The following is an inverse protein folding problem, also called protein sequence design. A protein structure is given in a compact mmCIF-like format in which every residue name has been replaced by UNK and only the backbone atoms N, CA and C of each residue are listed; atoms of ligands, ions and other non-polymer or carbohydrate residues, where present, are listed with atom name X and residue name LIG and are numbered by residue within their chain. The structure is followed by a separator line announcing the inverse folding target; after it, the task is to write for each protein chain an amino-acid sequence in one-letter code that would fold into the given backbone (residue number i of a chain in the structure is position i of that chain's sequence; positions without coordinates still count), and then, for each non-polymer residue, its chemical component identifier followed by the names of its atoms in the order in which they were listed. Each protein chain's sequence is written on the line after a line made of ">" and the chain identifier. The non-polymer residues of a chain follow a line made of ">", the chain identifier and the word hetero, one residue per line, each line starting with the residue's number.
data_IF_562669949718
#
_entry.id   IF_562669949718
#
_cell.length_a   1.000
_cell.length_b   1.000
_cell.length_c   1.000
_cell.angle_alpha   90.00
_cell.angle_beta   90.00
_cell.angle_gamma   90.00
#
_symmetry.space_group_name_H-M   'P 1'
#
loop_
_entity.id
_entity.type
_entity.pdbx_description
1 polymer ?
#
# COMPACT_ATOMS: atom_id res chain seq x y z
N UNK A 1 -19.89 55.18 3.19
CA UNK A 1 -21.14 54.15 2.42
C UNK A 1 -19.97 53.12 1.81
N UNK A 2 -19.65 52.37 1.97
CA UNK A 2 -18.50 51.12 1.07
C UNK A 2 -19.32 49.84 1.05
N UNK A 3 -19.47 50.16 -0.13
CA UNK A 3 -20.38 48.89 -0.55
C UNK A 3 -19.15 47.33 -0.23
N UNK A 4 -19.74 46.56 0.75
CA UNK A 4 -19.44 45.59 0.11
C UNK A 4 -19.57 44.54 -0.64
N UNK A 5 -18.90 44.21 -1.83
CA UNK A 5 -19.13 43.18 -2.78
C UNK A 5 -18.63 41.83 -2.22
N UNK A 6 -20.27 41.09 -2.51
CA UNK A 6 -20.32 39.67 -2.17
C UNK A 6 -19.68 38.81 -3.20
N UNK A 7 -18.80 38.10 -2.97
CA UNK A 7 -17.84 37.14 -3.85
C UNK A 7 -19.16 35.76 -4.10
N UNK A 8 -19.43 35.62 -5.02
CA UNK A 8 -19.88 34.61 -5.44
C UNK A 8 -19.19 33.38 -5.96
N UNK A 9 -18.71 32.79 -5.05
CA UNK A 9 -17.66 31.37 -5.55
C UNK A 9 -18.66 30.59 -6.87
N UNK A 10 -17.87 29.74 -7.20
CA UNK A 10 -18.80 28.80 -8.78
C UNK A 10 -18.36 27.43 -7.40
N UNK A 11 -19.91 27.19 -7.52
CA UNK A 11 -19.90 25.60 -7.28
C UNK A 11 -19.23 24.50 -8.79
N UNK A 12 -17.57 24.19 -8.06
CA UNK A 12 -17.35 22.91 -9.18
C UNK A 12 -18.08 22.06 -8.82
N UNK A 13 -18.53 21.33 -9.71
CA UNK A 13 -19.10 20.28 -9.78
C UNK A 13 -18.40 18.86 -9.84
N UNK A 14 -18.02 18.18 -8.99
CA UNK A 14 -16.94 17.45 -8.54
C UNK A 14 -17.59 16.15 -9.69
N UNK A 15 -16.35 15.75 -10.61
CA UNK A 15 -16.89 14.95 -11.22
C UNK A 15 -16.98 13.40 -10.85
N UNK A 16 -17.54 12.41 -10.75
CA UNK A 16 -18.05 10.90 -10.38
C UNK A 16 -16.96 10.56 -9.94
N UNK A 17 -16.36 9.54 -9.02
CA UNK A 17 -15.24 9.02 -8.90
C UNK A 17 -15.90 7.55 -9.32
N UNK A 18 -15.32 7.33 -10.76
CA UNK A 18 -15.07 6.32 -11.13
C UNK A 18 -15.24 4.67 -10.27
N UNK A 19 -14.47 4.43 -9.26
CA UNK A 19 -14.06 3.70 -8.40
C UNK A 19 -14.65 3.78 -7.16
N UNK A 20 -15.82 4.67 -7.15
CA UNK A 20 -16.80 4.86 -5.77
C UNK A 20 -17.04 3.19 -5.57
N UNK A 21 -17.41 2.62 -6.14
CA UNK A 21 -18.10 1.25 -6.53
C UNK A 21 -17.24 -0.15 -5.68
N UNK A 22 -16.00 0.41 -5.56
CA UNK A 22 -15.41 -0.53 -5.05
C UNK A 22 -15.33 -0.72 -3.76
N UNK A 23 -15.92 -1.46 -2.69
CA UNK A 23 -15.21 -1.49 -1.29
C UNK A 23 -14.63 -2.28 -0.69
N UNK A 24 -13.37 -1.70 0.34
CA UNK A 24 -12.55 -2.71 0.49
C UNK A 24 -12.79 -3.55 1.62
N UNK A 25 -12.88 -4.96 1.35
CA UNK A 25 -13.40 -5.66 1.83
C UNK A 25 -12.18 -6.32 3.53
N UNK A 26 -13.11 -7.21 4.48
CA UNK A 26 -12.51 -6.98 5.74
C UNK A 26 -11.28 -7.82 6.40
N UNK A 27 -10.73 -8.26 4.46
CA UNK A 27 -9.02 -8.74 4.73
C UNK A 27 -7.77 -7.67 4.43
N UNK A 28 -8.32 -6.14 4.18
CA UNK A 28 -7.65 -4.60 3.80
C UNK A 28 -7.81 -4.42 4.54
N UNK A 29 -8.91 -4.16 6.10
CA UNK A 29 -8.79 -3.64 7.43
C UNK A 29 -7.55 -3.98 8.36
N UNK A 30 -7.21 -3.28 9.09
CA UNK A 30 -6.35 -3.98 10.28
C UNK A 30 -7.11 -4.58 11.44
N UNK A 31 -6.88 -4.95 12.17
CA UNK A 31 -7.55 -6.30 13.38
C UNK A 31 -6.23 -6.02 14.22
N UNK A 32 -6.70 -5.35 15.68
CA UNK A 32 -5.92 -5.70 16.60
C UNK A 32 -5.36 -6.51 17.10
N UNK A 33 -5.64 -7.74 16.89
CA UNK A 33 -4.37 -8.97 17.20
C UNK A 33 -3.72 -9.61 16.17
N UNK A 34 -3.96 -8.83 14.92
CA UNK A 34 -2.80 -9.59 13.92
C UNK A 34 -1.93 -8.81 14.09
N UNK A 35 -0.28 -9.69 14.13
CA UNK A 35 1.08 -8.74 13.96
C UNK A 35 0.52 -8.46 12.98
N UNK A 36 1.93 -7.10 12.75
CA UNK A 36 2.10 -6.82 11.69
C UNK A 36 3.39 -6.86 11.47
N UNK A 37 3.82 -7.33 9.97
CA UNK A 37 5.19 -7.36 9.47
C UNK A 37 5.75 -5.80 9.22
N UNK A 38 7.09 -5.87 8.78
CA UNK A 38 8.00 -4.74 8.37
C UNK A 38 8.20 -4.30 7.34
N UNK A 39 8.25 -3.26 6.86
CA UNK A 39 8.38 -2.33 5.89
C UNK A 39 9.38 -1.72 5.38
N UNK A 40 10.10 -2.24 4.55
CA UNK A 40 11.71 -1.06 4.75
C UNK A 40 11.66 -0.36 2.84
N UNK A 41 12.57 0.75 2.87
CA UNK A 41 12.38 1.46 1.73
C UNK A 41 14.16 1.01 1.37
N UNK A 42 14.30 0.68 0.12
CA UNK A 42 15.49 0.78 -0.81
C UNK A 42 15.63 1.29 -2.22
N UNK A 43 16.69 1.49 -2.22
CA UNK A 43 17.21 2.23 -3.37
C UNK A 43 17.86 1.05 -4.02
N UNK A 44 18.19 1.00 -5.92
CA UNK A 44 18.80 0.56 -6.36
C UNK A 44 19.50 1.21 -7.82
N UNK A 45 20.39 1.20 -8.39
CA UNK A 45 20.69 1.82 -9.67
C UNK A 45 21.15 0.82 -10.49
N UNK A 46 20.45 1.12 -11.83
CA UNK A 46 20.66 0.30 -12.78
C UNK A 46 21.63 -0.23 -13.59
N UNK A 47 22.39 -1.35 -14.02
CA UNK A 47 23.31 -1.28 -14.86
C UNK A 47 23.10 -1.78 -16.30
N UNK A 48 21.57 -1.99 -16.68
CA UNK A 48 21.22 -2.02 -18.02
C UNK A 48 20.44 -0.63 -18.37
N UNK A 49 19.66 0.29 -17.60
CA UNK A 49 19.24 1.41 -17.53
C UNK A 49 20.23 2.29 -16.86
N UNK A 50 21.24 2.82 -17.68
CA UNK A 50 22.20 3.63 -16.76
C UNK A 50 21.70 4.79 -16.74
N UNK A 51 22.29 5.41 -15.38
CA UNK A 51 21.80 6.66 -14.76
C UNK A 51 20.64 6.74 -14.25
N UNK A 52 19.49 5.69 -14.28
CA UNK A 52 18.34 4.92 -13.41
C UNK A 52 18.66 4.89 -11.57
N UNK A 53 17.52 5.46 -11.18
CA UNK A 53 18.12 5.21 -9.84
C UNK A 53 16.09 4.28 -9.74
N UNK A 54 16.09 3.04 -8.95
CA UNK A 54 14.64 2.50 -8.53
C UNK A 54 14.37 2.53 -7.10
N UNK A 55 13.73 3.15 -6.66
CA UNK A 55 13.43 2.85 -5.21
C UNK A 55 12.12 1.84 -5.41
N UNK A 56 12.42 0.79 -3.89
CA UNK A 56 11.23 -0.21 -4.04
C UNK A 56 11.40 -0.30 -2.59
N UNK A 57 10.56 -0.79 -1.89
CA UNK A 57 10.01 -1.36 -0.65
C UNK A 57 10.48 -2.86 -0.54
N UNK A 58 10.44 -3.49 0.69
CA UNK A 58 10.18 -4.82 0.88
C UNK A 58 9.82 -4.70 2.47
N UNK A 59 8.36 -5.35 2.50
CA UNK A 59 7.54 -5.91 3.32
C UNK A 59 7.57 -7.57 4.08
N UNK A 60 8.26 -7.84 5.18
CA UNK A 60 8.38 -9.49 5.47
C UNK A 60 7.69 -9.13 6.87
N UNK A 61 7.15 -10.26 6.47
CA UNK A 61 6.39 -10.65 8.06
C UNK A 61 6.83 -11.31 8.97
N UNK A 62 6.40 -10.64 10.33
CA UNK A 62 7.08 -11.40 11.49
C UNK A 62 7.26 -12.11 12.04
N UNK A 63 6.22 -13.54 11.26
CA UNK A 63 6.58 -14.75 11.35
C UNK A 63 7.40 -15.77 10.74
N UNK A 64 8.31 -14.40 9.92
CA UNK A 64 9.54 -14.89 9.20
C UNK A 64 10.85 -15.25 10.19
N UNK A 65 11.11 -15.67 10.26
CA UNK A 65 12.70 -16.07 11.27
C UNK A 65 14.13 -16.32 10.66
N UNK A 66 13.67 -16.34 8.79
CA UNK A 66 14.70 -16.73 7.95
C UNK A 66 15.57 -18.63 8.40
N UNK A 67 14.70 -19.36 8.96
CA UNK A 67 14.97 -20.41 9.32
C UNK A 67 14.70 -21.16 7.84
N UNK A 68 13.87 -20.66 6.99
CA UNK A 68 12.92 -21.70 5.99
C UNK A 68 12.79 -20.45 5.24
N UNK A 69 12.92 -21.06 3.41
CA UNK A 69 12.96 -19.76 2.47
C UNK A 69 11.09 -19.72 2.50
N UNK A 70 11.33 -18.40 2.31
CA UNK A 70 9.19 -17.47 1.94
C UNK A 70 9.54 -17.84 0.81
N UNK A 71 7.74 -17.53 0.50
CA UNK A 71 7.57 -17.35 -0.62
C UNK A 71 7.49 -15.93 -1.02
N UNK A 72 8.07 -15.66 -2.20
CA UNK A 72 7.90 -14.40 -3.15
C UNK A 72 7.05 -13.66 -3.85
N UNK A 73 6.18 -12.56 -3.57
CA UNK A 73 5.36 -11.57 -4.28
C UNK A 73 6.20 -10.64 -4.83
N UNK A 74 5.80 -10.38 -6.11
CA UNK A 74 6.50 -9.10 -6.48
C UNK A 74 5.49 -8.33 -7.11
N UNK A 75 5.46 -6.81 -6.73
CA UNK A 75 4.23 -5.89 -7.09
C UNK A 75 5.17 -4.57 -7.57
N UNK A 76 4.60 -4.00 -9.00
CA UNK A 76 5.57 -3.09 -9.62
C UNK A 76 5.24 -1.44 -9.41
N UNK A 77 4.38 -1.23 -8.88
CA UNK A 77 3.79 0.10 -8.37
C UNK A 77 4.34 0.89 -7.27
N UNK A 78 5.42 -0.55 -6.47
CA UNK A 78 6.08 0.74 -5.38
C UNK A 78 4.94 1.15 -4.24
N UNK A 79 5.33 2.80 -3.93
CA UNK A 79 4.56 2.76 -2.68
C UNK A 79 3.21 3.04 -2.76
N UNK A 80 2.78 3.06 -3.58
CA UNK A 80 1.42 2.55 -3.68
C UNK A 80 0.43 1.32 -3.35
N UNK A 81 1.43 0.11 -3.30
CA UNK A 81 0.58 -0.44 -2.88
C UNK A 81 1.34 -1.18 -1.31
N UNK A 82 2.72 -0.25 -0.73
CA UNK A 82 2.41 -0.35 1.25
C UNK A 82 2.21 0.23 1.77
N UNK A 83 1.27 1.57 1.01
CA UNK A 83 0.57 2.03 1.56
C UNK A 83 -0.83 1.95 2.42
N UNK A 84 -0.76 1.38 3.67
CA UNK A 84 -2.12 1.37 4.69
C UNK A 84 -3.70 1.73 4.56
N UNK A 85 -3.61 3.10 3.88
CA UNK A 85 -4.02 4.20 3.74
C UNK A 85 -4.85 4.05 2.64
N UNK A 86 -4.18 3.64 1.84
CA UNK A 86 -4.46 3.49 0.00
C UNK A 86 -5.25 2.35 -0.69
N UNK A 87 -5.50 2.37 -1.64
CA UNK A 87 -6.63 1.41 -2.55
C UNK A 87 -6.20 -0.09 -2.37
N UNK A 88 -4.59 0.30 -2.27
CA UNK A 88 -3.71 -1.50 -1.82
C UNK A 88 -3.90 -2.64 -0.79
N UNK A 89 -3.48 -1.75 0.27
CA UNK A 89 -2.92 -2.21 1.40
C UNK A 89 -2.33 -3.67 1.27
N UNK A 90 -1.61 -3.79 0.63
CA UNK A 90 -0.92 -4.91 0.58
C UNK A 90 -0.34 -5.50 2.12
N UNK A 91 0.42 -4.64 2.95
CA UNK A 91 0.92 -5.19 4.14
C UNK A 91 -0.41 -5.95 4.92
N UNK A 92 -1.27 -4.77 5.14
CA UNK A 92 -2.66 -5.38 5.56
C UNK A 92 -3.50 -6.60 5.14
N UNK A 93 -3.40 -6.83 4.04
CA UNK A 93 -3.51 -8.24 3.36
C UNK A 93 -2.75 -9.38 3.30
N UNK A 94 -1.50 -9.11 3.50
CA UNK A 94 -0.60 -10.11 3.95
C UNK A 94 -0.43 -10.52 5.64
N UNK A 95 -0.54 -9.66 5.95
CA UNK A 95 -0.60 -9.66 7.65
C UNK A 95 -1.81 -10.61 7.85
N UNK A 96 -3.30 -9.91 7.48
CA UNK A 96 -4.33 -10.98 8.06
C UNK A 96 -4.10 -12.50 7.06
N UNK A 97 -3.69 -12.45 6.16
CA UNK A 97 -3.78 -13.42 5.27
C UNK A 97 -3.07 -14.71 5.99
N UNK A 98 -1.66 -14.43 6.42
CA UNK A 98 -0.69 -14.89 7.32
C UNK A 98 -1.31 -15.68 8.41
N UNK A 99 -1.52 -14.32 8.95
CA UNK A 99 -2.30 -14.63 10.60
C UNK A 99 -3.77 -16.12 10.28
N UNK A 100 -3.98 -15.60 9.32
CA UNK A 100 -5.39 -16.76 9.23
C UNK A 100 -5.38 -18.35 8.43
N UNK A 101 -3.64 -18.25 8.31
CA UNK A 101 -3.57 -19.30 7.42
C UNK A 101 -3.90 -19.77 5.89
N UNK A 102 -4.45 -18.50 5.36
CA UNK A 102 -4.97 -18.69 4.32
C UNK A 102 -4.42 -18.19 3.34
N UNK A 103 -2.62 -17.46 3.70
CA UNK A 103 -1.44 -17.30 2.80
C UNK A 103 -0.04 -17.94 3.25
N UNK A 104 0.42 -18.60 2.75
CA UNK A 104 1.67 -18.92 3.58
C UNK A 104 3.07 -17.88 3.88
N UNK A 105 3.90 -17.69 4.78
CA UNK A 105 4.97 -16.74 4.91
C UNK A 105 5.13 -16.15 3.98
N UNK A 106 4.96 -15.04 3.41
CA UNK A 106 5.43 -14.57 1.84
C UNK A 106 6.27 -12.89 1.92
N UNK A 107 7.38 -12.74 1.38
CA UNK A 107 7.40 -11.28 1.18
C UNK A 107 7.21 -10.60 0.26
N UNK A 108 7.41 -9.89 0.62
CA UNK A 108 6.04 -8.93 -0.42
C UNK A 108 7.07 -7.37 -1.01
N UNK A 109 7.03 -6.96 -2.27
CA UNK A 109 8.04 -6.43 -2.59
C UNK A 109 7.77 -5.18 -3.99
#
# INVERSE_FOLDING_TARGET
>A
MLLSTIGISPLIAQTPDGDAQYVLGPKSQRHANVPMGAITKHEWTSDIFKDTKREYFVYVPVQYDGTQPACLMVFQDGHAYVDEQGQFRVPVVFDNLIHSGEMPVCIGG
#
